data_IF_203820267738
#
_entry.id   IF_203820267738
#
_cell.length_a   1.000
_cell.length_b   1.000
_cell.length_c   1.000
_cell.angle_alpha   90.00
_cell.angle_beta   90.00
_cell.angle_gamma   90.00
#
_symmetry.space_group_name_H-M   'P 1'
#
loop_
_entity.id
_entity.type
_entity.pdbx_description
1 polymer ?
#
# COMPACT_ATOMS: atom_id res chain seq x y z
N UNK A 1 -32.07 -5.16 -88.11
CA UNK A 1 -31.41 -4.60 -86.75
C UNK A 1 -30.68 -4.94 -85.62
N UNK A 2 -29.71 -4.02 -85.53
CA UNK A 2 -27.98 -4.50 -85.34
C UNK A 2 -28.53 -4.65 -83.60
N UNK A 3 -28.55 -5.61 -82.91
CA UNK A 3 -28.61 -5.33 -81.09
C UNK A 3 -27.16 -4.81 -81.20
N UNK A 4 -26.96 -3.47 -79.59
CA UNK A 4 -26.02 -3.24 -79.62
C UNK A 4 -25.33 -4.24 -78.36
N UNK A 5 -24.23 -4.45 -78.73
CA UNK A 5 -23.86 -5.48 -77.87
C UNK A 5 -23.74 -5.20 -76.07
N UNK A 6 -23.88 -3.60 -75.75
CA UNK A 6 -23.51 -2.87 -74.73
C UNK A 6 -24.80 -2.71 -74.00
N UNK A 7 -25.89 -3.17 -74.44
CA UNK A 7 -26.99 -3.57 -73.69
C UNK A 7 -27.61 -4.51 -72.57
N UNK A 8 -26.33 -5.06 -72.42
CA UNK A 8 -26.62 -5.92 -71.69
C UNK A 8 -25.38 -6.27 -69.87
N UNK A 9 -24.72 -4.89 -70.29
CA UNK A 9 -24.10 -4.17 -69.34
C UNK A 9 -24.51 -3.90 -67.91
N UNK A 10 -24.80 -4.94 -67.03
CA UNK A 10 -25.75 -4.70 -65.64
C UNK A 10 -24.21 -3.80 -64.76
N UNK A 11 -24.68 -2.78 -64.11
CA UNK A 11 -24.61 -1.56 -63.64
C UNK A 11 -22.96 -1.89 -62.68
N UNK A 12 -21.85 -1.64 -62.50
CA UNK A 12 -20.81 -2.46 -61.46
C UNK A 12 -21.24 -2.15 -60.40
N UNK A 13 -21.97 -2.79 -59.54
CA UNK A 13 -22.34 -2.75 -58.32
C UNK A 13 -21.27 -2.50 -57.63
N UNK A 14 -20.43 -1.40 -57.02
CA UNK A 14 -19.41 -0.79 -56.29
C UNK A 14 -19.35 -1.88 -54.99
N UNK A 15 -18.32 -2.64 -54.75
CA UNK A 15 -18.65 -3.49 -53.41
C UNK A 15 -18.99 -2.76 -51.89
N UNK A 16 -19.87 -2.86 -51.32
CA UNK A 16 -20.30 -2.38 -50.22
C UNK A 16 -18.87 -2.52 -49.22
N UNK A 17 -18.96 -1.29 -48.41
CA UNK A 17 -17.68 -0.73 -47.75
C UNK A 17 -17.38 -1.68 -46.85
N UNK A 18 -16.84 -2.86 -46.94
CA UNK A 18 -16.41 -3.69 -45.70
C UNK A 18 -16.88 -3.03 -44.19
N UNK A 19 -18.06 -2.69 -43.72
CA UNK A 19 -18.19 -2.50 -42.29
C UNK A 19 -17.93 -3.67 -41.50
N UNK A 20 -16.31 -2.76 -41.00
CA UNK A 20 -15.49 -3.96 -39.61
C UNK A 20 -16.39 -4.06 -38.28
N UNK A 21 -17.80 -3.90 -38.59
CA UNK A 21 -19.01 -4.42 -37.96
C UNK A 21 -19.41 -5.49 -38.47
N UNK A 22 -19.46 -6.89 -37.52
CA UNK A 22 -19.52 -7.13 -36.13
C UNK A 22 -18.22 -7.36 -35.48
N UNK A 23 -17.78 -6.72 -34.70
CA UNK A 23 -16.60 -7.13 -33.72
C UNK A 23 -16.97 -8.31 -33.55
N UNK A 24 -16.47 -9.32 -33.83
CA UNK A 24 -16.76 -10.95 -33.99
C UNK A 24 -17.02 -11.23 -32.30
N UNK A 25 -18.05 -11.80 -31.61
CA UNK A 25 -18.20 -11.92 -30.43
C UNK A 25 -17.46 -12.19 -29.58
N UNK A 26 -16.53 -13.13 -30.15
CA UNK A 26 -15.19 -13.37 -29.21
C UNK A 26 -14.59 -12.16 -28.67
N UNK A 27 -14.51 -10.48 -29.28
CA UNK A 27 -13.54 -9.53 -28.60
C UNK A 27 -14.74 -9.20 -27.18
N UNK A 28 -16.10 -9.44 -26.92
CA UNK A 28 -16.30 -9.15 -25.47
C UNK A 28 -16.09 -10.31 -24.22
N UNK A 29 -15.57 -11.12 -25.36
CA UNK A 29 -14.85 -12.48 -23.77
C UNK A 29 -13.35 -11.34 -24.07
N UNK A 30 -12.17 -10.67 -24.73
CA UNK A 30 -11.49 -10.10 -24.20
C UNK A 30 -11.61 -8.93 -23.23
N UNK A 31 -12.60 -7.79 -23.82
CA UNK A 31 -12.95 -6.90 -23.28
C UNK A 31 -13.59 -7.57 -21.89
N UNK A 32 -14.10 -8.13 -21.54
CA UNK A 32 -14.52 -8.80 -20.26
C UNK A 32 -13.45 -9.61 -19.26
N UNK A 33 -12.35 -10.00 -20.00
CA UNK A 33 -10.90 -10.61 -19.19
C UNK A 33 -10.30 -9.35 -19.18
N UNK A 34 -10.19 -8.14 -19.74
CA UNK A 34 -9.40 -7.22 -19.44
C UNK A 34 -10.38 -5.98 -18.36
N UNK A 35 -11.11 -6.49 -18.17
CA UNK A 35 -12.06 -5.74 -17.34
C UNK A 35 -11.50 -6.23 -15.85
N UNK A 36 -11.63 -7.45 -16.16
CA UNK A 36 -11.62 -8.02 -14.84
C UNK A 36 -9.68 -8.23 -14.43
N UNK A 37 -8.97 -8.22 -15.45
CA UNK A 37 -7.73 -7.87 -14.71
C UNK A 37 -7.77 -6.80 -13.81
N UNK A 38 -8.19 -5.61 -15.22
CA UNK A 38 -8.33 -4.35 -14.29
C UNK A 38 -8.54 -3.77 -13.15
N UNK A 39 -10.12 -4.53 -12.80
CA UNK A 39 -10.74 -4.67 -11.41
C UNK A 39 -9.79 -5.66 -10.18
N UNK A 40 -9.17 -6.32 -10.47
CA UNK A 40 -8.11 -6.92 -10.33
C UNK A 40 -7.20 -6.53 -9.10
N UNK A 41 -6.31 -5.81 -10.72
CA UNK A 41 -4.92 -4.40 -10.40
C UNK A 41 -5.75 -3.75 -9.42
N UNK A 42 -6.63 -2.69 -9.82
CA UNK A 42 -7.52 -1.71 -9.28
C UNK A 42 -7.36 -1.83 -7.43
N UNK A 43 -8.19 -3.17 -6.92
CA UNK A 43 -8.07 -3.73 -5.72
C UNK A 43 -6.95 -4.07 -5.24
N UNK A 44 -6.42 -4.80 -5.64
CA UNK A 44 -5.04 -4.77 -4.78
C UNK A 44 -4.05 -3.55 -4.93
N UNK A 45 -3.88 -2.87 -5.76
CA UNK A 45 -3.67 -1.25 -5.45
C UNK A 45 -4.38 -0.44 -4.26
N UNK A 46 -5.35 -0.79 -4.20
CA UNK A 46 -6.40 -0.04 -3.54
C UNK A 46 -6.07 -1.06 -1.60
N UNK A 47 -6.04 -1.81 -1.47
CA UNK A 47 -5.65 -2.84 -0.46
C UNK A 47 -4.51 -2.10 -0.27
N UNK A 48 -3.39 -2.72 -1.42
CA UNK A 48 -1.71 -2.30 -0.36
C UNK A 48 -1.82 -0.96 -0.36
N UNK A 49 -2.39 0.36 -0.71
CA UNK A 49 -2.24 1.59 -0.24
C UNK A 49 -2.42 1.87 0.88
N UNK A 50 -4.25 1.38 1.11
CA UNK A 50 -4.97 1.20 2.46
C UNK A 50 -3.75 0.88 3.68
N UNK A 51 -2.88 -0.34 2.91
CA UNK A 51 -1.35 -0.88 4.36
C UNK A 51 -0.75 -0.06 4.89
N UNK A 52 -0.77 1.11 3.86
CA UNK A 52 0.52 2.43 4.33
C UNK A 52 -0.03 3.38 4.80
N UNK A 53 -1.03 3.50 5.12
CA UNK A 53 -1.86 4.56 5.61
C UNK A 53 -1.53 4.86 7.09
N UNK A 54 -1.61 4.22 7.78
CA UNK A 54 -1.36 4.28 9.39
C UNK A 54 0.05 4.36 9.73
N UNK A 55 1.21 4.05 8.93
CA UNK A 55 2.70 4.46 8.74
C UNK A 55 2.63 6.04 8.43
N UNK A 56 1.84 6.38 7.01
CA UNK A 56 2.39 7.91 6.70
C UNK A 56 1.47 8.63 8.27
N UNK A 57 0.84 8.13 8.72
CA UNK A 57 -0.15 9.02 9.61
C UNK A 57 0.66 9.29 10.84
N UNK A 58 1.20 7.63 11.51
CA UNK A 58 2.46 7.78 12.50
C UNK A 58 3.87 8.68 12.07
N UNK A 59 4.10 8.70 11.09
CA UNK A 59 4.92 9.57 10.52
C UNK A 59 4.97 11.12 10.64
N UNK A 60 3.57 11.55 10.30
CA UNK A 60 3.28 12.81 10.15
C UNK A 60 3.35 13.30 12.09
N UNK A 61 2.59 12.68 12.48
CA UNK A 61 2.23 12.57 13.63
C UNK A 61 3.59 12.88 14.87
N UNK A 62 4.45 11.77 14.57
CA UNK A 62 6.04 11.96 15.00
C UNK A 62 6.35 13.33 15.06
N UNK A 63 5.89 14.25 13.95
CA UNK A 63 6.82 15.07 13.81
C UNK A 63 6.63 16.37 14.29
N UNK A 64 5.15 16.03 14.89
CA UNK A 64 3.93 17.25 15.32
C UNK A 64 4.59 17.06 16.74
N UNK A 65 5.01 16.10 17.45
CA UNK A 65 5.26 15.40 18.88
C UNK A 65 6.69 16.23 19.04
N UNK A 66 6.92 16.75 20.38
CA UNK A 66 8.22 16.79 20.98
C UNK A 66 8.08 15.81 22.22
N UNK A 67 7.22 15.11 22.41
CA UNK A 67 7.29 14.70 23.64
C UNK A 67 7.87 12.78 23.53
N UNK A 68 8.95 12.41 24.11
CA UNK A 68 9.19 11.35 23.96
C UNK A 68 8.11 10.24 24.45
N UNK A 69 7.32 10.59 25.23
CA UNK A 69 6.09 9.60 25.10
C UNK A 69 5.61 9.43 24.17
N UNK A 70 4.87 10.35 23.84
CA UNK A 70 3.50 10.18 22.50
C UNK A 70 4.53 9.37 21.48
N UNK A 71 5.67 9.71 21.34
CA UNK A 71 6.31 9.33 19.83
C UNK A 71 6.45 7.91 20.76
N UNK A 72 6.85 6.84 21.82
CA UNK A 72 6.35 5.37 22.25
C UNK A 72 4.94 5.01 22.28
N UNK A 73 4.44 5.76 22.31
CA UNK A 73 2.81 5.42 22.21
C UNK A 73 2.53 5.40 20.78
N UNK A 74 3.03 5.71 19.78
CA UNK A 74 2.88 5.97 18.15
C UNK A 74 3.34 4.64 18.14
N UNK A 75 4.58 4.64 18.35
CA UNK A 75 5.05 3.10 18.24
C UNK A 75 4.50 1.72 18.41
N UNK A 76 3.80 1.81 19.69
CA UNK A 76 3.23 0.67 20.24
C UNK A 76 1.61 0.76 19.86
N UNK A 77 1.33 1.89 18.89
CA UNK A 77 0.35 1.72 18.01
C UNK A 77 0.33 1.15 16.93
N UNK A 78 1.32 1.59 16.46
CA UNK A 78 1.66 1.03 14.94
C UNK A 78 2.26 -0.79 15.00
N UNK A 79 2.52 -1.15 16.34
CA UNK A 79 3.05 -2.61 16.21
C UNK A 79 1.18 -3.19 16.66
N UNK A 80 0.31 -2.74 17.01
CA UNK A 80 -1.14 -3.05 17.61
C UNK A 80 -1.69 -3.02 16.12
N UNK A 81 -1.55 -2.38 15.17
CA UNK A 81 -1.81 -2.09 14.45
C UNK A 81 -1.44 -3.13 13.11
N UNK A 82 -0.01 -3.26 12.67
CA UNK A 82 0.22 -4.18 12.06
C UNK A 82 0.55 -5.64 12.45
N UNK A 83 0.48 -5.78 13.78
CA UNK A 83 0.88 -7.00 14.44
C UNK A 83 -0.31 -7.51 15.58
N UNK A 84 0.38 -7.72 16.38
CA UNK A 84 -0.64 -8.26 17.27
C UNK A 84 -0.75 -7.37 18.75
N UNK A 85 -1.72 -7.24 19.42
CA UNK A 85 -1.88 -6.25 20.44
C UNK A 85 -1.25 -7.21 21.57
N UNK A 86 -0.90 -8.50 21.94
CA UNK A 86 -0.07 -8.91 22.53
C UNK A 86 1.34 -8.80 22.65
N UNK A 87 2.36 -8.42 21.68
CA UNK A 87 3.31 -7.59 21.12
C UNK A 87 3.61 -5.91 22.24
N UNK A 88 2.36 -5.58 21.65
CA UNK A 88 2.75 -3.99 22.76
C UNK A 88 2.64 -3.96 24.21
N UNK A 89 1.88 -5.15 24.91
CA UNK A 89 1.62 -5.29 25.95
C UNK A 89 2.65 -6.01 26.81
N UNK A 90 4.12 -6.40 26.14
CA UNK A 90 5.15 -7.43 26.70
C UNK A 90 5.50 -6.43 27.98
N UNK A 91 6.40 -7.01 28.88
CA UNK A 91 6.82 -6.20 29.89
C UNK A 91 7.98 -5.74 29.04
N UNK A 92 9.02 -4.33 29.73
CA UNK A 92 9.61 -3.51 29.01
C UNK A 92 11.29 -4.21 28.48
N UNK A 93 11.50 -5.45 29.28
CA UNK A 93 12.33 -5.67 28.72
C UNK A 93 12.18 -6.83 27.04
N UNK A 94 11.10 -7.50 27.09
CA UNK A 94 10.56 -8.08 25.81
C UNK A 94 10.28 -7.16 24.78
N UNK A 95 9.61 -5.96 25.21
CA UNK A 95 9.20 -4.82 24.07
C UNK A 95 10.22 -4.29 23.85
N UNK A 96 11.15 -4.10 24.24
CA UNK A 96 12.55 -3.66 23.64
C UNK A 96 13.61 -4.41 22.99
N UNK A 97 13.62 -5.67 22.85
CA UNK A 97 13.92 -6.69 21.94
C UNK A 97 13.05 -7.29 20.69
N UNK A 98 11.97 -6.32 20.45
CA UNK A 98 10.88 -6.74 19.72
C UNK A 98 10.70 -5.21 18.67
N UNK A 99 11.41 -4.58 19.51
CA UNK A 99 11.22 -2.74 19.20
C UNK A 99 12.49 -2.87 18.39
N UNK A 100 13.59 -3.67 18.73
CA UNK A 100 14.86 -3.91 17.93
C UNK A 100 14.84 -4.50 16.52
N UNK A 101 13.85 -5.42 16.93
CA UNK A 101 14.10 -6.35 15.69
C UNK A 101 12.76 -5.59 14.40
N UNK A 102 12.13 -5.07 14.85
CA UNK A 102 10.90 -4.39 14.07
C UNK A 102 11.81 -2.77 13.73
N UNK A 103 12.26 -2.27 14.07
CA UNK A 103 13.19 -1.49 13.35
C UNK A 103 14.61 -1.04 13.19
N UNK A 104 15.01 -1.78 13.70
CA UNK A 104 16.94 -2.17 13.48
C UNK A 104 17.52 -1.33 14.00
N UNK A 105 16.90 -0.09 15.31
CA UNK A 105 17.50 0.25 16.35
C UNK A 105 17.83 -0.25 17.53
N UNK A 106 18.89 0.02 18.32
CA UNK A 106 19.44 -0.72 19.88
C UNK A 106 18.55 0.41 20.73
N UNK A 107 17.51 0.11 21.24
CA UNK A 107 16.86 -0.08 22.34
C UNK A 107 17.46 -0.19 23.58
N UNK A 108 17.49 0.41 24.59
CA UNK A 108 17.68 0.02 25.79
C UNK A 108 16.68 -0.41 26.95
N UNK A 109 16.54 -0.58 28.11
CA UNK A 109 15.53 -0.73 29.14
C UNK A 109 15.45 0.40 29.45
N UNK A 110 16.72 1.15 30.05
CA UNK A 110 16.57 1.87 30.82
C UNK A 110 16.43 3.61 29.84
N UNK A 111 16.27 3.42 29.11
CA UNK A 111 16.02 4.48 27.54
C UNK A 111 14.25 4.75 28.19
N UNK A 112 13.80 3.30 27.84
CA UNK A 112 12.23 3.53 28.17
C UNK A 112 11.66 3.64 29.28
N UNK A 113 12.60 3.08 30.40
CA UNK A 113 12.16 3.61 31.48
C UNK A 113 12.15 5.25 31.78
N UNK A 114 13.45 5.76 31.21
CA UNK A 114 13.73 7.49 31.24
C UNK A 114 12.31 8.25 30.95
N UNK A 115 11.94 7.19 30.25
CA UNK A 115 10.28 7.97 29.18
C UNK A 115 9.39 8.22 30.28
N UNK A 116 9.16 7.66 31.55
CA UNK A 116 8.38 8.22 32.43
C UNK A 116 8.60 8.87 33.68
N UNK A 117 10.24 9.23 33.85
CA UNK A 117 10.44 10.29 34.35
C UNK A 117 10.54 11.84 33.85
N UNK A 118 9.59 12.83 34.37
CA UNK A 118 8.64 14.11 34.20
C UNK A 118 10.24 15.02 34.02
N UNK A 119 11.13 14.90 34.57
CA UNK A 119 12.61 15.48 34.28
C UNK A 119 13.17 15.83 33.36
N UNK A 120 13.06 14.95 31.98
CA UNK A 120 14.54 14.64 31.05
C UNK A 120 13.75 14.99 29.83
N UNK A 121 13.81 16.13 29.19
CA UNK A 121 13.62 16.76 27.92
C UNK A 121 14.43 16.38 26.67
N UNK A 122 14.82 14.83 26.73
CA UNK A 122 15.57 14.35 25.92
C UNK A 122 15.50 13.77 24.42
N UNK A 123 15.87 15.44 23.60
CA UNK A 123 15.72 15.82 22.31
C UNK A 123 16.79 14.47 21.29
N UNK A 124 17.58 14.10 22.29
CA UNK A 124 18.34 12.82 21.40
C UNK A 124 17.45 11.45 21.19
N UNK A 125 16.52 11.09 22.50
CA UNK A 125 15.64 10.49 22.27
C UNK A 125 14.49 10.37 21.91
N UNK A 126 13.98 11.85 21.41
CA UNK A 126 13.06 12.12 20.25
C UNK A 126 13.22 11.72 19.03
N UNK A 127 13.96 12.28 18.51
CA UNK A 127 14.74 11.78 17.57
C UNK A 127 15.29 10.14 17.44
N UNK A 128 15.68 9.87 18.17
CA UNK A 128 15.48 8.00 17.91
C UNK A 128 14.74 7.45 17.88
N UNK A 129 13.85 7.37 18.45
CA UNK A 129 12.41 7.48 18.60
C UNK A 129 11.32 7.67 16.96
N UNK A 130 11.66 8.87 16.84
CA UNK A 130 10.86 9.28 15.35
C UNK A 130 12.04 8.65 13.81
N UNK A 131 12.98 8.08 14.20
CA UNK A 131 14.14 7.65 13.36
C UNK A 131 13.32 5.77 13.51
N UNK A 132 12.62 5.40 14.58
CA UNK A 132 12.43 4.10 14.31
C UNK A 132 10.80 4.34 14.25
N UNK A 133 10.57 5.37 13.99
CA UNK A 133 8.68 5.41 13.76
C UNK A 133 9.34 5.41 11.66
N UNK A 134 9.86 6.05 11.27
CA UNK A 134 10.97 5.82 10.21
C UNK A 134 11.08 5.00 9.17
N UNK A 135 12.21 4.15 10.23
CA UNK A 135 12.57 2.47 9.72
C UNK A 135 11.82 1.09 9.91
N UNK A 136 10.50 1.67 10.79
CA UNK A 136 9.66 0.85 11.42
C UNK A 136 9.53 0.05 9.67
N UNK A 137 9.82 -1.77 9.95
CA UNK A 137 9.45 -2.34 8.81
C UNK A 137 8.43 -3.38 9.34
N UNK A 138 7.66 -2.75 7.86
CA UNK A 138 5.80 -3.49 8.06
C UNK A 138 6.09 -5.25 7.14
N UNK A 139 5.84 -5.89 7.97
CA UNK A 139 5.91 -7.20 7.32
C UNK A 139 6.63 -7.86 7.45
N UNK A 140 7.31 -7.92 8.72
CA UNK A 140 8.43 -8.88 8.89
C UNK A 140 8.07 -10.02 10.13
N UNK A 141 8.54 -11.06 9.74
CA UNK A 141 8.08 -12.00 10.44
C UNK A 141 8.81 -11.89 11.99
N UNK A 142 8.00 -11.59 13.37
CA UNK A 142 8.18 -11.57 14.48
C UNK A 142 7.92 -12.76 14.87
N UNK A 143 8.86 -14.09 15.07
CA UNK A 143 8.43 -14.97 15.84
C UNK A 143 8.75 -14.61 17.33
N UNK A 144 7.08 -14.67 17.68
CA UNK A 144 6.50 -14.43 18.64
C UNK A 144 6.82 -16.33 19.81
#
# INVERSE_FOLDING_TARGET
MQTNPLDGLHDIIAPSQVNWWPLAPAWWVIIALLFLVLCAAIYIFYKKHQFKKPKRYAIQLSQSEQNPQQLHIILKRLVIEYYDKRLAAQSTSKWCTTLNTLTGLNFTEQEILSLYNPSQKDTTLCEKFRQGIKQFKIKESVHV
#
